data_IF_256907779045
#
_entry.id   IF_256907779045
#
_cell.length_a   1.000
_cell.length_b   1.000
_cell.length_c   1.000
_cell.angle_alpha   90.00
_cell.angle_beta   90.00
_cell.angle_gamma   90.00
#
_symmetry.space_group_name_H-M   'P 1'
#
loop_
_entity.id
_entity.type
_entity.pdbx_description
1 polymer ?
#
# COMPACT_ATOMS: atom_id res chain seq x y z
N UNK A 1 29.42 17.05 -70.47
CA UNK A 1 28.71 17.68 -69.08
C UNK A 1 26.97 17.96 -69.15
N UNK A 2 26.62 16.77 -68.68
CA UNK A 2 25.17 16.81 -67.98
C UNK A 2 24.61 18.09 -67.28
N UNK A 3 23.90 18.96 -67.87
CA UNK A 3 23.18 19.82 -66.57
C UNK A 3 22.32 18.91 -65.78
N UNK A 4 22.60 18.47 -64.35
CA UNK A 4 21.43 17.70 -63.56
C UNK A 4 20.70 19.38 -63.47
N UNK A 5 19.62 19.41 -63.96
CA UNK A 5 18.44 20.46 -62.90
C UNK A 5 17.86 19.84 -62.50
N UNK A 6 17.95 20.00 -60.72
CA UNK A 6 17.11 19.45 -59.83
C UNK A 6 16.04 20.47 -59.59
N UNK A 7 14.77 20.44 -59.24
CA UNK A 7 13.80 21.01 -58.91
C UNK A 7 13.82 21.18 -57.89
N UNK A 8 14.34 21.73 -56.65
CA UNK A 8 13.72 22.11 -55.70
C UNK A 8 12.61 22.49 -55.54
N UNK A 9 11.58 22.28 -54.09
CA UNK A 9 10.24 22.19 -53.67
C UNK A 9 10.15 22.73 -52.23
N UNK A 10 10.27 24.13 -52.00
CA UNK A 10 10.11 24.44 -50.88
C UNK A 10 8.70 24.28 -50.17
N UNK A 11 8.45 23.53 -49.26
CA UNK A 11 7.04 23.12 -48.44
C UNK A 11 6.90 23.91 -47.03
N UNK A 12 6.70 24.99 -47.37
CA UNK A 12 6.13 25.40 -45.91
C UNK A 12 4.83 24.90 -44.98
N UNK A 13 5.05 24.13 -43.96
CA UNK A 13 4.05 23.07 -43.04
C UNK A 13 3.82 24.19 -41.60
N UNK A 14 2.93 24.78 -41.47
CA UNK A 14 2.49 25.79 -40.76
C UNK A 14 1.74 24.36 -39.51
N UNK A 15 2.36 24.34 -38.22
CA UNK A 15 1.81 23.61 -37.32
C UNK A 15 0.49 24.18 -36.39
N UNK A 16 -0.02 24.51 -36.34
CA UNK A 16 -1.26 24.65 -34.96
C UNK A 16 -0.95 24.15 -33.66
N UNK A 17 -0.92 24.84 -32.94
CA UNK A 17 -0.46 24.48 -31.39
C UNK A 17 -2.04 24.09 -30.87
N UNK A 18 -1.44 22.65 -30.35
CA UNK A 18 -2.69 22.14 -29.63
C UNK A 18 -2.69 22.37 -29.08
N UNK A 19 -4.11 22.74 -28.15
CA UNK A 19 -4.40 23.13 -26.81
C UNK A 19 -5.33 22.02 -26.40
N UNK A 20 -4.72 21.30 -25.46
CA UNK A 20 -4.65 20.36 -24.28
C UNK A 20 -5.03 20.67 -23.00
N UNK A 21 -6.46 20.40 -22.07
CA UNK A 21 -6.74 20.48 -21.26
C UNK A 21 -6.30 19.36 -20.33
N UNK A 22 -5.68 19.85 -19.07
CA UNK A 22 -5.24 19.05 -18.26
C UNK A 22 -6.21 18.80 -17.32
N UNK A 23 -6.28 18.19 -16.51
CA UNK A 23 -7.36 17.59 -15.43
C UNK A 23 -6.16 18.54 -14.53
N UNK A 24 -7.00 19.18 -13.34
CA UNK A 24 -6.43 19.61 -11.68
C UNK A 24 -6.14 17.99 -11.60
N UNK A 25 -4.92 18.34 -11.32
CA UNK A 25 -4.57 16.98 -10.10
C UNK A 25 -4.43 17.83 -9.10
N UNK A 26 -4.99 17.50 -7.84
CA UNK A 26 -4.89 17.45 -6.26
C UNK A 26 -3.71 17.81 -6.21
N UNK A 27 -2.93 18.22 -5.76
CA UNK A 27 -1.66 18.06 -5.15
C UNK A 27 -1.51 18.08 -3.73
N UNK A 28 -1.90 17.16 -3.07
CA UNK A 28 -1.99 16.44 -1.44
C UNK A 28 -0.36 16.88 -0.95
N UNK A 29 0.32 17.85 -0.29
CA UNK A 29 1.26 17.87 0.38
C UNK A 29 1.53 16.78 0.80
N UNK A 30 2.77 16.02 0.99
CA UNK A 30 2.91 14.64 1.64
C UNK A 30 3.52 15.06 3.43
N UNK A 31 2.29 13.96 4.11
CA UNK A 31 2.45 14.22 5.57
C UNK A 31 3.55 14.71 6.37
N UNK A 32 3.52 14.84 7.17
CA UNK A 32 5.06 15.30 7.84
C UNK A 32 5.15 14.00 9.01
N UNK A 33 6.10 13.16 8.91
CA UNK A 33 6.70 11.85 9.42
C UNK A 33 6.13 11.61 11.27
N UNK A 34 5.85 12.70 11.95
CA UNK A 34 5.48 12.53 13.19
C UNK A 34 3.91 12.67 13.09
N UNK A 35 3.41 12.71 12.13
CA UNK A 35 1.12 12.83 11.98
C UNK A 35 1.67 11.17 11.90
N UNK A 36 1.95 10.52 10.66
CA UNK A 36 2.12 9.42 9.94
C UNK A 36 2.39 8.15 11.71
N UNK A 37 3.03 8.89 12.44
CA UNK A 37 3.73 8.01 13.22
C UNK A 37 2.72 8.03 14.92
N UNK A 38 1.65 9.50 15.06
CA UNK A 38 0.30 9.27 15.60
C UNK A 38 -1.02 8.52 14.96
N UNK A 39 -0.54 8.81 13.90
CA UNK A 39 -1.69 7.89 13.10
C UNK A 39 -1.28 6.17 13.30
N UNK A 40 -0.41 5.59 14.13
CA UNK A 40 -0.40 4.62 13.97
C UNK A 40 -0.49 4.47 15.18
N UNK A 41 -0.34 5.11 16.31
CA UNK A 41 -0.49 4.83 17.81
C UNK A 41 -1.74 4.77 17.39
N UNK A 42 -2.67 5.51 17.04
CA UNK A 42 -4.30 5.38 17.02
C UNK A 42 -4.62 4.00 16.29
N UNK A 43 -3.98 3.27 15.88
CA UNK A 43 -4.65 1.79 14.93
C UNK A 43 -4.73 1.44 16.29
N UNK A 44 -5.24 0.10 15.55
CA UNK A 44 -6.02 -1.08 16.13
C UNK A 44 -7.53 -1.67 16.47
N UNK A 45 -7.66 -2.51 16.56
CA UNK A 45 -9.19 -3.06 16.35
C UNK A 45 -9.36 -4.10 17.87
N UNK A 46 -9.75 -3.83 18.13
CA UNK A 46 -10.97 -4.43 20.04
C UNK A 46 -11.97 -4.86 19.05
N UNK A 47 -12.61 -6.36 19.70
CA UNK A 47 -13.46 -7.23 19.35
C UNK A 47 -14.63 -6.20 20.50
N UNK A 48 -14.10 -5.63 21.44
CA UNK A 48 -15.19 -4.99 22.33
C UNK A 48 -15.57 -3.34 21.92
N UNK A 49 -14.59 -2.76 21.38
CA UNK A 49 -15.32 -1.43 20.85
C UNK A 49 -16.35 -1.94 19.68
N UNK A 50 -16.60 -3.01 19.37
CA UNK A 50 -17.67 -3.03 17.73
C UNK A 50 -18.94 -3.71 18.44
N UNK A 51 -18.84 -4.57 19.66
CA UNK A 51 -20.23 -5.02 20.44
C UNK A 51 -21.04 -3.84 20.89
N UNK A 52 -22.40 -4.72 20.41
CA UNK A 52 -23.52 -3.26 20.56
C UNK A 52 -23.76 -3.31 21.96
N UNK A 53 -23.34 -4.47 22.83
CA UNK A 53 -23.53 -4.42 24.61
C UNK A 53 -21.94 -4.48 25.17
N UNK A 54 -22.04 -3.34 25.65
CA UNK A 54 -20.62 -3.61 26.87
C UNK A 54 -21.13 -5.24 27.94
N UNK A 55 -22.00 -5.64 27.79
CA UNK A 55 -23.05 -6.25 28.57
C UNK A 55 -21.61 -8.15 28.54
N UNK A 56 -21.45 -8.11 30.19
CA UNK A 56 -20.48 -9.21 30.41
C UNK A 56 -21.52 -10.32 30.61
N UNK A 57 -20.44 -11.15 29.40
CA UNK A 57 -21.12 -12.65 29.58
C UNK A 57 -21.67 -13.25 30.46
N UNK A 58 -21.12 -13.32 31.60
CA UNK A 58 -21.64 -13.70 32.43
C UNK A 58 -23.24 -12.44 32.89
N UNK A 59 -22.75 -11.67 32.72
CA UNK A 59 -24.03 -10.62 33.11
C UNK A 59 -25.62 -10.72 32.16
N UNK A 60 -25.29 -11.12 31.26
CA UNK A 60 -26.40 -11.48 30.07
C UNK A 60 -26.12 -12.78 28.79
N UNK A 61 -26.16 -13.78 29.52
CA UNK A 61 -25.51 -14.87 28.60
C UNK A 61 -26.22 -14.82 27.19
N UNK A 62 -27.07 -14.40 27.00
CA UNK A 62 -28.51 -14.45 26.50
C UNK A 62 -27.91 -13.80 24.79
N UNK A 63 -27.84 -12.16 25.93
CA UNK A 63 -26.65 -11.04 25.10
C UNK A 63 -25.86 -11.55 23.85
N UNK A 64 -25.11 -11.75 24.54
CA UNK A 64 -23.69 -12.73 24.52
C UNK A 64 -23.67 -13.48 23.21
N UNK A 65 -24.77 -14.29 23.34
CA UNK A 65 -25.10 -15.23 22.33
C UNK A 65 -25.85 -15.21 20.79
N UNK A 66 -26.68 -13.98 20.97
CA UNK A 66 -27.31 -13.22 19.90
C UNK A 66 -26.35 -12.73 19.00
N UNK A 67 -25.57 -11.65 20.11
CA UNK A 67 -24.10 -11.06 18.99
C UNK A 67 -23.07 -11.99 18.40
N UNK A 68 -22.98 -12.94 18.96
CA UNK A 68 -21.76 -14.23 18.78
C UNK A 68 -22.38 -14.67 17.31
N UNK A 69 -23.78 -15.24 17.41
CA UNK A 69 -24.27 -15.96 16.41
C UNK A 69 -25.05 -15.01 15.63
N UNK A 70 -25.19 -13.81 15.26
CA UNK A 70 -26.09 -12.84 14.87
C UNK A 70 -24.94 -12.80 13.03
N UNK A 71 -25.31 -13.12 12.01
CA UNK A 71 -24.61 -12.81 10.77
C UNK A 71 -24.60 -11.33 10.71
N UNK A 72 -25.29 -10.41 11.15
CA UNK A 72 -25.36 -8.95 10.75
C UNK A 72 -24.36 -8.47 11.43
N UNK A 73 -23.74 -8.93 12.76
CA UNK A 73 -22.92 -8.67 13.84
C UNK A 73 -21.50 -9.00 13.70
N UNK A 74 -21.73 -10.27 13.16
CA UNK A 74 -20.26 -10.89 12.19
C UNK A 74 -19.79 -9.81 11.49
N UNK A 75 -20.48 -9.63 10.42
CA UNK A 75 -20.13 -8.98 9.26
C UNK A 75 -19.63 -7.68 9.63
N UNK A 76 -20.40 -6.92 10.69
CA UNK A 76 -19.72 -5.72 10.91
C UNK A 76 -18.50 -5.91 11.36
N UNK A 77 -18.24 -6.61 12.31
CA UNK A 77 -17.17 -6.83 12.77
C UNK A 77 -15.88 -6.95 11.96
N UNK A 78 -16.22 -8.11 11.17
CA UNK A 78 -15.45 -8.20 9.79
C UNK A 78 -14.84 -6.74 9.15
N UNK A 79 -15.79 -6.23 8.63
CA UNK A 79 -16.31 -5.33 8.12
C UNK A 79 -14.87 -3.79 8.08
N UNK A 80 -15.32 -3.81 9.97
CA UNK A 80 -14.34 -2.76 10.76
C UNK A 80 -12.84 -3.41 10.94
N UNK A 81 -12.29 -4.83 10.75
CA UNK A 81 -10.91 -5.54 10.63
C UNK A 81 -10.82 -5.45 9.45
N UNK A 82 -11.19 -5.61 8.46
CA UNK A 82 -10.76 -4.78 6.86
C UNK A 82 -10.59 -3.68 6.73
N UNK A 83 -11.19 -2.58 7.36
CA UNK A 83 -11.11 -1.53 7.32
C UNK A 83 -9.65 -0.71 8.10
N UNK A 84 -9.67 -1.75 9.19
CA UNK A 84 -8.46 -1.53 9.94
C UNK A 84 -6.96 -2.18 9.50
N UNK A 85 -7.46 -3.05 8.48
CA UNK A 85 -6.02 -3.48 7.90
C UNK A 85 -5.94 -2.36 6.57
N UNK A 86 -7.06 -2.32 6.30
CA UNK A 86 -6.64 -0.81 4.94
C UNK A 86 -6.18 -0.02 5.36
N UNK A 87 -6.34 0.97 6.44
CA UNK A 87 -5.46 2.28 7.40
C UNK A 87 -4.07 1.65 7.27
N UNK A 88 -3.98 0.31 7.97
CA UNK A 88 -2.49 0.21 8.52
C UNK A 88 -1.77 -0.51 7.18
N UNK A 89 -2.05 -0.22 6.42
CA UNK A 89 -1.52 -0.71 4.91
C UNK A 89 -1.64 0.50 3.87
N UNK A 90 -2.03 1.43 4.06
CA UNK A 90 -1.98 3.02 3.67
C UNK A 90 -1.07 3.63 4.14
N UNK A 91 -1.32 3.37 5.87
CA UNK A 91 -0.13 4.13 6.76
C UNK A 91 1.53 3.83 6.19
N UNK A 92 1.82 2.32 6.25
CA UNK A 92 2.86 1.76 6.23
C UNK A 92 3.36 2.16 4.55
N UNK A 93 2.14 2.54 3.65
CA UNK A 93 3.09 2.89 2.40
C UNK A 93 3.21 4.85 2.35
N UNK A 94 2.79 5.41 2.96
CA UNK A 94 3.03 6.54 3.56
C UNK A 94 4.32 6.94 3.89
N UNK A 95 4.81 5.78 5.10
CA UNK A 95 5.75 5.41 5.47
C UNK A 95 6.73 5.19 4.76
N UNK A 96 7.43 4.00 4.09
CA UNK A 96 7.97 3.84 3.15
C UNK A 96 8.14 4.24 2.16
N UNK A 97 7.21 5.42 1.55
CA UNK A 97 7.67 6.97 0.84
C UNK A 97 8.78 7.54 1.50
N UNK A 98 8.40 7.92 2.48
CA UNK A 98 9.60 8.43 3.65
C UNK A 98 10.67 7.73 3.99
N UNK A 99 10.67 7.03 3.93
CA UNK A 99 11.87 5.80 4.04
C UNK A 99 12.96 5.77 2.23
N UNK A 100 11.72 5.76 1.30
CA UNK A 100 12.75 5.85 0.32
C UNK A 100 13.47 7.57 -0.06
N UNK A 101 12.59 8.43 0.38
CA UNK A 101 12.84 9.84 0.10
C UNK A 101 13.91 10.16 1.13
N UNK A 102 14.58 9.03 2.75
CA UNK A 102 15.34 9.22 3.11
C UNK A 102 16.65 8.43 3.03
N UNK A 103 16.21 7.62 1.92
CA UNK A 103 17.41 6.63 1.49
C UNK A 103 17.78 5.88 2.32
N UNK A 104 16.54 5.20 2.96
CA UNK A 104 17.02 4.02 3.98
C UNK A 104 16.72 3.07 3.47
N UNK A 105 15.28 2.46 2.68
CA UNK A 105 15.27 1.30 1.58
C UNK A 105 15.08 2.10 0.28
N UNK A 106 15.10 1.31 -0.55
CA UNK A 106 14.80 1.40 -2.20
C UNK A 106 13.53 0.40 -2.73
N UNK A 107 12.61 1.25 -3.38
CA UNK A 107 11.58 0.82 -3.69
C UNK A 107 11.01 1.16 -5.00
N UNK A 108 10.94 0.36 -5.95
CA UNK A 108 9.67 1.49 -6.94
C UNK A 108 8.33 1.03 -6.80
N UNK A 109 7.70 2.21 -7.05
CA UNK A 109 5.74 1.76 -7.03
C UNK A 109 5.33 0.92 -7.15
N UNK A 110 5.54 -0.14 -7.62
CA UNK A 110 4.83 -1.21 -8.11
C UNK A 110 6.00 -2.20 -7.13
N UNK A 111 6.53 -1.96 -6.32
CA UNK A 111 6.94 -2.73 -5.32
C UNK A 111 6.03 -2.90 -4.23
N UNK A 112 5.48 -1.62 -3.76
CA UNK A 112 5.34 -1.13 -2.16
C UNK A 112 4.07 -2.35 -2.19
N UNK A 113 3.10 -2.81 -2.77
CA UNK A 113 1.95 -3.24 -1.99
C UNK A 113 2.57 -4.60 -1.61
N UNK A 114 3.04 -5.49 -3.02
CA UNK A 114 4.09 -6.63 -2.29
C UNK A 114 5.25 -6.65 -1.08
N UNK A 115 5.66 -5.90 -0.85
CA UNK A 115 6.20 -5.30 0.22
C UNK A 115 5.57 -5.30 1.29
N UNK A 116 4.94 -4.21 1.57
CA UNK A 116 3.77 -4.00 2.37
C UNK A 116 3.24 -4.95 3.17
N UNK A 117 2.56 -6.09 2.32
CA UNK A 117 2.16 -7.42 2.63
C UNK A 117 3.00 -8.39 2.64
N UNK A 118 4.51 -8.46 2.78
CA UNK A 118 5.60 -8.98 2.81
C UNK A 118 5.73 -8.62 4.65
N UNK A 119 6.09 -7.46 4.96
CA UNK A 119 7.12 -6.44 5.82
C UNK A 119 5.72 -6.21 7.04
N UNK A 120 4.56 -6.45 6.61
CA UNK A 120 3.61 -5.85 7.63
C UNK A 120 3.49 -6.72 8.88
N UNK A 121 4.19 -5.82 10.39
CA UNK A 121 4.06 -6.33 11.26
C UNK A 121 2.65 -6.88 12.40
N UNK A 122 1.79 -5.91 12.07
CA UNK A 122 0.48 -6.12 12.31
C UNK A 122 0.20 -4.89 13.40
N UNK A 123 -1.05 -4.38 13.94
CA UNK A 123 -1.04 -3.35 15.13
C UNK A 123 -0.43 -3.10 16.57
N UNK A 124 -0.14 -4.31 16.87
CA UNK A 124 0.64 -4.26 18.33
C UNK A 124 2.10 -4.11 18.52
N UNK A 125 3.13 -4.90 17.39
CA UNK A 125 4.20 -4.98 16.83
C UNK A 125 4.52 -2.95 16.74
N UNK A 126 3.37 -2.12 16.05
CA UNK A 126 3.64 -0.86 14.85
C UNK A 126 3.59 -0.38 16.42
N UNK A 127 2.91 -0.38 17.38
CA UNK A 127 2.21 0.41 18.30
C UNK A 127 3.68 0.44 19.62
N UNK A 128 3.99 -0.83 19.60
CA UNK A 128 4.98 -0.82 21.13
C UNK A 128 6.30 -0.58 20.29
N UNK A 129 6.67 -0.81 19.10
CA UNK A 129 8.29 -0.56 18.63
C UNK A 129 8.46 1.18 18.61
N UNK A 130 9.77 1.13 19.36
CA UNK A 130 10.29 2.30 18.73
C UNK A 130 10.56 3.13 16.95
N UNK A 131 10.64 4.12 16.84
CA UNK A 131 10.93 4.06 15.17
C UNK A 131 12.41 3.72 15.04
N UNK A 132 13.04 3.71 15.69
CA UNK A 132 14.51 2.88 15.40
C UNK A 132 14.49 1.28 15.55
N UNK A 133 13.64 0.66 16.05
CA UNK A 133 13.49 -0.27 15.66
C UNK A 133 12.51 -0.85 14.86
N UNK A 134 11.50 0.01 14.40
CA UNK A 134 11.15 0.06 13.54
C UNK A 134 11.74 0.10 12.17
N UNK A 135 12.76 1.20 11.88
CA UNK A 135 13.26 1.01 10.86
C UNK A 135 14.50 -0.24 10.71
N UNK A 136 14.81 -0.77 11.57
CA UNK A 136 16.13 -1.64 11.77
C UNK A 136 15.46 -2.74 11.38
N UNK A 137 14.00 -3.31 11.74
CA UNK A 137 13.13 -4.31 11.37
C UNK A 137 12.78 -3.91 9.72
N UNK A 138 12.37 -3.07 9.05
CA UNK A 138 12.40 -2.80 7.70
C UNK A 138 13.30 -2.90 7.05
N UNK A 139 14.31 -2.61 7.01
CA UNK A 139 15.69 -2.63 6.68
C UNK A 139 15.74 -3.98 6.24
N UNK A 140 15.97 -5.07 7.33
CA UNK A 140 16.03 -6.43 7.98
C UNK A 140 15.03 -7.01 6.35
N UNK A 141 13.91 -6.50 6.62
CA UNK A 141 12.74 -6.95 6.05
C UNK A 141 13.01 -6.58 4.20
N UNK A 142 13.59 -5.63 3.87
CA UNK A 142 14.21 -5.36 2.82
C UNK A 142 14.81 -6.18 2.23
N UNK A 143 16.13 -6.41 2.65
CA UNK A 143 17.43 -6.93 2.43
C UNK A 143 16.77 -8.63 2.18
N UNK A 144 16.20 -9.21 2.90
CA UNK A 144 15.06 -9.93 2.18
C UNK A 144 14.08 -10.48 1.45
N UNK A 145 13.42 -9.87 1.37
CA UNK A 145 12.60 -8.93 0.05
C UNK A 145 13.12 -8.89 -1.47
N UNK A 146 14.53 -8.62 -1.48
CA UNK A 146 15.62 -8.07 -2.67
C UNK A 146 16.33 -9.78 -2.61
N UNK A 147 16.47 -10.94 -1.46
CA UNK A 147 16.81 -11.98 -1.66
C UNK A 147 15.96 -13.02 -2.16
N UNK A 148 14.62 -12.72 -2.14
CA UNK A 148 14.18 -13.86 -2.43
C UNK A 148 13.69 -13.72 -4.24
N UNK A 149 14.35 -15.21 -4.20
CA UNK A 149 14.18 -15.59 -5.87
C UNK A 149 12.74 -14.62 -6.41
N UNK A 150 12.91 -13.43 -7.75
CA UNK A 150 12.26 -13.22 -8.36
C UNK A 150 10.72 -14.00 -8.98
N UNK A 151 9.87 -14.76 -9.20
CA UNK A 151 9.05 -15.91 -9.56
C UNK A 151 9.58 -16.59 -10.48
N UNK A 152 9.48 -17.81 -10.37
CA UNK A 152 9.98 -19.13 -10.82
C UNK A 152 9.70 -18.74 -12.37
N UNK A 153 10.46 -18.19 -13.24
CA UNK A 153 10.67 -17.95 -14.56
C UNK A 153 9.35 -18.90 -15.24
N UNK A 154 8.54 -18.49 -15.90
CA UNK A 154 7.02 -19.26 -16.59
C UNK A 154 8.03 -20.54 -17.60
N UNK A 155 8.70 -20.30 -18.15
CA UNK A 155 9.64 -21.08 -19.06
C UNK A 155 9.96 -22.60 -17.98
N UNK A 156 10.15 -22.08 -16.68
CA UNK A 156 10.55 -23.71 -16.15
C UNK A 156 8.93 -24.59 -15.87
N UNK A 157 7.87 -24.50 -16.21
CA UNK A 157 6.53 -25.12 -16.41
C UNK A 157 6.94 -25.61 -18.11
N UNK A 158 7.85 -25.42 -18.93
CA UNK A 158 8.04 -26.68 -19.59
C UNK A 158 8.30 -27.79 -19.30
N UNK A 159 7.12 -29.06 -19.44
CA UNK A 159 6.77 -30.32 -18.92
C UNK A 159 7.56 -30.26 -20.62
N UNK A 160 8.59 -30.80 -20.39
CA UNK A 160 8.62 -32.01 -21.81
C UNK A 160 8.16 -33.17 -21.94
N UNK A 161 7.03 -33.26 -22.54
CA UNK A 161 6.48 -34.33 -22.81
C UNK A 161 6.78 -34.85 -23.88
N UNK A 162 7.94 -36.44 -23.36
CA UNK A 162 8.76 -37.22 -24.39
C UNK A 162 7.05 -38.39 -24.55
#
# INVERSE_FOLDING_TARGET
>A
MAPSSGKQWDLEVRLRRLQVSVGIAEVVAPRELREILRDIEALGYSEEDYRISKVDAFASPITFLYEALNRDERSKRLVAEMENDDRRHDLLRELFIKYVDYDIISLNQTEFDAFIAFSDPGDELLQTWTQYEFIRFIQQRFELFRGLPSKLNESDYQYQWD
#
